data_IF_843350096476
#
_entry.id   IF_843350096476
#
_cell.length_a   1.000
_cell.length_b   1.000
_cell.length_c   1.000
_cell.angle_alpha   90.00
_cell.angle_beta   90.00
_cell.angle_gamma   90.00
#
_symmetry.space_group_name_H-M   'P 1'
#
loop_
_entity.id
_entity.type
_entity.pdbx_description
1 polymer ?
#
# COMPACT_ATOMS: atom_id res chain seq x y z
N UNK A 1 -9.95 1.69 3.06
CA UNK A 1 -8.56 1.40 3.48
C UNK A 1 -8.06 1.90 2.13
N UNK A 2 -6.17 2.43 2.58
CA UNK A 2 -5.67 3.08 1.63
C UNK A 2 -3.94 2.63 1.45
N UNK A 3 -3.11 2.70 0.81
CA UNK A 3 -1.75 2.37 0.89
C UNK A 3 -0.70 3.32 0.20
N UNK A 4 0.33 3.46 0.67
CA UNK A 4 1.28 3.99 -0.20
C UNK A 4 2.73 3.22 -0.01
N UNK A 5 2.84 3.18 -1.23
CA UNK A 5 4.07 2.19 -1.43
C UNK A 5 4.89 3.28 -2.70
N UNK A 6 6.06 2.61 -2.78
CA UNK A 6 7.46 3.48 -3.10
C UNK A 6 7.53 3.04 -4.94
N UNK A 7 6.40 3.71 -5.08
CA UNK A 7 5.91 3.85 -6.74
C UNK A 7 5.99 2.37 -7.58
N UNK A 8 6.38 2.34 -9.14
CA UNK A 8 6.71 0.97 -9.59
C UNK A 8 7.77 0.98 -10.37
N UNK A 9 8.67 -0.23 -9.93
CA UNK A 9 10.12 -0.35 -10.51
C UNK A 9 9.89 -1.27 -11.53
N UNK A 10 8.95 -2.43 -11.83
CA UNK A 10 8.93 -3.73 -12.60
C UNK A 10 7.72 -2.27 -13.76
N UNK A 11 8.00 -2.09 -14.81
CA UNK A 11 7.16 -1.70 -15.95
C UNK A 11 6.73 -3.33 -17.08
N UNK A 12 5.51 -3.30 -17.12
CA UNK A 12 4.88 -4.17 -18.47
C UNK A 12 5.99 -4.12 -19.66
N UNK A 13 6.26 -5.43 -20.07
CA UNK A 13 7.51 -5.56 -20.56
C UNK A 13 6.30 -5.79 -22.07
N UNK A 14 7.08 -4.92 -23.35
CA UNK A 14 5.99 -4.99 -24.06
C UNK A 14 6.36 -6.33 -25.04
N UNK A 15 5.68 -7.13 -25.32
CA UNK A 15 6.06 -8.44 -26.05
C UNK A 15 5.93 -8.74 -27.20
N UNK A 16 5.91 -7.42 -27.81
CA UNK A 16 5.75 -7.42 -29.38
C UNK A 16 7.34 -7.54 -29.89
N UNK A 17 8.06 -8.23 -30.86
CA UNK A 17 8.69 -7.82 -31.80
C UNK A 17 8.27 -6.91 -32.50
N UNK A 18 9.25 -6.40 -33.55
CA UNK A 18 9.27 -5.12 -34.37
C UNK A 18 7.92 -5.05 -35.65
N UNK A 19 7.87 -6.23 -35.96
CA UNK A 19 7.53 -6.92 -36.93
C UNK A 19 5.83 -6.94 -37.55
N UNK A 20 5.14 -6.72 -36.40
CA UNK A 20 3.73 -7.05 -36.60
C UNK A 20 2.64 -5.92 -35.98
N UNK A 21 2.22 -4.99 -37.36
CA UNK A 21 1.39 -4.16 -36.76
C UNK A 21 0.20 -4.31 -36.20
N UNK A 22 -0.32 -4.30 -35.39
CA UNK A 22 -1.24 -4.61 -34.21
C UNK A 22 -1.18 -2.95 -33.64
N UNK A 23 -2.30 -2.50 -33.20
CA UNK A 23 -2.09 -1.66 -32.09
C UNK A 23 -1.40 -2.03 -30.78
N UNK A 24 -1.47 -0.54 -29.92
CA UNK A 24 -1.38 -1.18 -28.33
C UNK A 24 -1.98 -1.77 -27.80
N UNK A 25 -1.68 -3.00 -27.90
CA UNK A 25 -2.20 -4.21 -27.22
C UNK A 25 -2.25 -3.81 -25.37
N UNK A 26 -3.75 -3.58 -25.55
CA UNK A 26 -3.69 -3.25 -24.35
C UNK A 26 -3.52 -4.47 -23.21
N UNK A 27 -2.25 -4.55 -22.24
CA UNK A 27 -2.23 -5.37 -21.28
C UNK A 27 -3.07 -6.06 -20.57
N UNK A 28 -3.21 -8.14 -20.82
CA UNK A 28 -4.04 -8.10 -20.32
C UNK A 28 -4.18 -8.47 -18.75
N UNK A 29 -5.18 -8.94 -18.32
CA UNK A 29 -5.63 -8.68 -16.54
C UNK A 29 -4.50 -9.81 -16.20
N UNK A 30 -4.17 -10.62 -16.89
CA UNK A 30 -2.51 -11.53 -16.17
C UNK A 30 -1.97 -10.68 -16.41
N UNK A 31 -1.49 -10.06 -17.29
CA UNK A 31 0.01 -9.48 -17.53
C UNK A 31 -0.03 -8.22 -16.24
N UNK A 32 -1.02 -7.31 -16.05
CA UNK A 32 -1.66 -6.36 -14.88
C UNK A 32 -1.22 -7.30 -13.61
N UNK A 33 -1.49 -8.34 -13.61
CA UNK A 33 -1.48 -9.05 -12.43
C UNK A 33 0.26 -9.59 -12.02
N UNK A 34 0.78 -10.07 -13.00
CA UNK A 34 1.78 -10.37 -13.17
C UNK A 34 3.09 -8.92 -13.01
N UNK A 35 2.76 -7.97 -13.32
CA UNK A 35 3.40 -7.01 -13.06
C UNK A 35 2.78 -5.97 -11.82
N UNK A 36 2.07 -6.40 -11.08
CA UNK A 36 1.70 -5.53 -10.14
C UNK A 36 2.43 -6.50 -9.00
N UNK A 37 2.25 -8.13 -8.93
CA UNK A 37 2.83 -8.84 -7.90
C UNK A 37 4.51 -8.77 -7.87
N UNK A 38 5.03 -8.73 -8.74
CA UNK A 38 6.30 -8.20 -9.10
C UNK A 38 6.94 -7.33 -8.23
N UNK A 39 6.17 -5.85 -8.32
CA UNK A 39 6.21 -4.76 -7.53
C UNK A 39 6.25 -5.45 -6.12
N UNK A 40 4.94 -5.65 -6.39
CA UNK A 40 4.44 -6.05 -4.37
C UNK A 40 5.75 -7.23 -3.50
N UNK A 41 6.52 -7.81 -4.46
CA UNK A 41 6.69 -8.59 -3.66
C UNK A 41 8.31 -8.31 -3.68
N UNK A 42 8.86 -7.26 -4.26
CA UNK A 42 9.84 -6.03 -3.73
C UNK A 42 9.65 -5.44 -3.14
N UNK A 43 8.61 -4.63 -2.86
CA UNK A 43 8.75 -2.89 -2.48
C UNK A 43 7.92 -3.34 -0.98
N UNK A 44 8.63 -2.43 -0.10
CA UNK A 44 8.41 -2.19 1.30
C UNK A 44 6.85 -1.75 1.14
N UNK A 45 5.71 -1.53 1.76
CA UNK A 45 4.67 -0.89 2.62
C UNK A 45 5.32 0.22 3.57
N UNK A 46 5.48 1.68 2.86
CA UNK A 46 5.57 2.37 4.13
C UNK A 46 4.15 3.06 5.22
N UNK A 47 3.33 3.26 4.47
CA UNK A 47 2.01 3.65 5.49
C UNK A 47 0.82 2.40 4.74
N UNK A 48 -0.40 2.70 5.90
CA UNK A 48 -1.30 2.38 5.65
C UNK A 48 -2.91 2.83 6.58
N UNK A 49 -3.01 3.12 5.53
CA UNK A 49 -4.78 4.17 6.08
C UNK A 49 -5.92 3.09 6.53
N UNK A 50 -6.33 3.46 7.99
CA UNK A 50 -7.80 2.42 7.95
C UNK A 50 -8.37 3.54 8.75
N UNK A 51 -9.75 3.47 8.46
CA UNK A 51 -10.99 3.94 8.84
C UNK A 51 -12.31 3.01 8.89
N UNK A 52 -12.62 3.00 10.29
CA UNK A 52 -13.74 2.24 10.42
C UNK A 52 -15.09 2.95 10.52
N UNK A 53 -16.05 2.71 9.77
CA UNK A 53 -17.40 2.76 9.87
C UNK A 53 -18.36 1.84 10.16
N UNK A 54 -19.50 2.43 10.86
CA UNK A 54 -20.64 1.67 10.44
C UNK A 54 -21.47 1.56 9.57
N UNK A 55 -22.43 0.62 8.86
CA UNK A 55 -23.16 0.37 7.52
C UNK A 55 -23.97 1.87 7.13
N UNK A 56 -24.00 2.73 8.06
CA UNK A 56 -24.58 4.64 7.50
C UNK A 56 -23.36 5.33 7.51
N UNK A 57 -22.28 4.99 7.51
CA UNK A 57 -20.87 5.97 7.38
C UNK A 57 -20.21 6.37 8.93
N UNK A 58 -21.19 6.23 10.03
CA UNK A 58 -20.59 6.85 11.15
C UNK A 58 -18.90 6.07 11.75
N UNK A 59 -18.24 7.38 11.57
CA UNK A 59 -16.87 7.07 12.36
C UNK A 59 -17.27 6.35 13.89
N UNK A 60 -15.89 5.75 14.60
CA UNK A 60 -16.27 5.39 15.89
C UNK A 60 -15.94 6.52 16.88
N UNK A 61 -16.50 6.91 17.64
CA UNK A 61 -16.47 8.31 18.76
C UNK A 61 -15.43 7.88 20.18
N UNK A 62 -15.02 6.36 19.95
CA UNK A 62 -14.42 5.84 21.24
C UNK A 62 -14.46 6.89 22.33
N UNK A 63 -15.95 7.11 23.11
CA UNK A 63 -16.36 7.65 24.03
C UNK A 63 -15.91 8.89 24.49
N UNK A 64 -15.36 9.43 22.99
CA UNK A 64 -15.07 11.03 22.79
C UNK A 64 -16.16 11.50 21.89
N UNK A 65 -16.08 12.99 21.94
CA UNK A 65 -16.66 14.11 20.67
C UNK A 65 -16.41 13.84 19.82
N UNK A 66 -14.94 12.73 19.29
CA UNK A 66 -14.15 13.03 18.19
C UNK A 66 -14.70 12.03 17.32
N UNK A 67 -13.94 12.42 15.99
CA UNK A 67 -13.80 11.04 14.93
C UNK A 67 -12.75 10.67 14.80
N UNK A 68 -12.44 9.22 14.41
CA UNK A 68 -11.47 8.63 14.55
C UNK A 68 -10.98 8.04 12.78
N UNK A 69 -9.79 8.11 12.16
CA UNK A 69 -9.12 7.22 11.54
C UNK A 69 -7.86 7.02 11.95
N UNK A 70 -7.26 5.85 11.23
CA UNK A 70 -5.64 5.14 12.12
C UNK A 70 -4.86 4.93 11.03
N UNK A 71 -3.42 6.09 10.41
CA UNK A 71 -2.56 5.81 9.89
C UNK A 71 -1.44 4.98 10.23
N UNK A 72 -1.30 3.82 10.29
CA UNK A 72 -0.43 2.75 10.38
C UNK A 72 1.20 3.41 9.16
N UNK A 73 2.37 3.06 10.15
CA UNK A 73 3.33 3.82 9.43
C UNK A 73 4.54 2.76 10.38
N UNK A 74 5.07 2.13 9.03
CA UNK A 74 5.77 1.18 9.03
C UNK A 74 7.15 1.59 9.22
N UNK A 75 8.59 0.62 9.60
CA UNK A 75 9.79 0.93 9.83
C UNK A 75 10.34 0.14 8.90
N UNK A 76 10.11 -0.82 8.18
CA UNK A 76 10.69 -1.59 7.27
C UNK A 76 11.19 -1.34 5.97
N UNK A 77 11.16 -0.25 5.51
CA UNK A 77 11.00 0.22 4.67
C UNK A 77 12.77 1.41 4.92
N UNK A 78 13.49 1.35 4.04
CA UNK A 78 15.21 1.70 4.35
C UNK A 78 15.63 2.35 2.88
N UNK A 79 15.42 3.38 2.57
CA UNK A 79 16.14 4.30 1.76
C UNK A 79 17.41 3.80 0.81
N UNK A 80 18.24 3.35 2.34
CA UNK A 80 19.91 3.50 2.08
C UNK A 80 20.02 1.66 0.71
N UNK A 81 19.36 0.80 1.62
CA UNK A 81 19.11 -0.54 1.73
C UNK A 81 17.83 -0.87 0.66
N UNK A 82 16.59 -0.62 0.40
CA UNK A 82 15.56 -1.20 -0.58
C UNK A 82 15.20 -0.58 -1.60
N UNK A 83 14.95 -1.24 -2.45
CA UNK A 83 14.58 -1.39 -3.84
C UNK A 83 13.57 -0.37 -3.69
N UNK A 84 14.21 1.25 -4.65
CA UNK A 84 12.55 2.07 -4.61
C UNK A 84 12.86 3.12 -6.72
N UNK A 85 11.65 3.26 -6.64
CA UNK A 85 11.97 4.32 -7.44
C UNK A 85 12.20 5.57 -7.51
N UNK A 86 13.54 5.82 -8.12
CA UNK A 86 14.04 6.97 -8.12
C UNK A 86 13.56 8.60 -7.57
N UNK A 87 12.59 8.07 -8.71
CA UNK A 87 11.58 9.55 -8.06
C UNK A 87 10.65 9.56 -7.16
N UNK A 88 10.05 8.43 -6.91
CA UNK A 88 9.13 8.16 -5.50
C UNK A 88 9.33 8.81 -4.14
N UNK A 89 11.03 8.91 -3.95
CA UNK A 89 11.24 9.26 -2.66
C UNK A 89 11.44 10.70 -2.27
N UNK A 90 11.50 11.44 -3.33
CA UNK A 90 11.46 13.26 -3.27
C UNK A 90 9.93 13.11 -3.22
N UNK A 91 9.52 12.81 -4.36
CA UNK A 91 7.66 12.66 -3.80
C UNK A 91 7.43 12.72 -2.56
N UNK A 92 7.60 11.37 -2.05
CA UNK A 92 7.35 10.95 -0.74
C UNK A 92 8.16 11.91 0.74
N UNK A 93 9.23 12.35 0.37
CA UNK A 93 9.73 13.51 1.48
C UNK A 93 8.83 14.62 1.36
N UNK A 94 8.00 15.25 0.41
CA UNK A 94 7.46 16.26 0.46
C UNK A 94 6.08 15.96 0.52
N UNK A 95 5.31 14.70 0.81
CA UNK A 95 4.51 14.53 1.52
C UNK A 95 4.46 14.00 2.66
N UNK A 96 5.39 14.88 3.33
CA UNK A 96 5.61 14.58 4.79
C UNK A 96 6.36 13.15 5.66
N UNK A 97 6.77 12.54 4.42
CA UNK A 97 7.22 11.34 5.09
C UNK A 97 8.77 11.34 5.58
N UNK A 98 8.82 11.71 6.89
CA UNK A 98 9.93 11.58 7.46
C UNK A 98 11.06 10.82 7.58
N UNK A 99 11.80 9.89 6.71
CA UNK A 99 12.23 8.53 6.61
C UNK A 99 13.18 8.42 7.88
N UNK A 100 13.63 9.50 8.51
CA UNK A 100 14.82 9.43 9.78
C UNK A 100 13.89 9.34 11.14
N UNK A 101 13.15 9.85 10.91
CA UNK A 101 12.04 9.45 12.09
C UNK A 101 11.46 8.29 12.54
N UNK A 102 11.36 8.04 11.03
CA UNK A 102 10.30 6.39 11.14
C UNK A 102 11.11 5.48 11.27
N UNK A 103 12.77 5.08 11.53
CA UNK A 103 13.54 3.86 11.92
C UNK A 103 13.39 4.24 13.40
N UNK A 104 12.90 5.18 14.03
CA UNK A 104 13.26 5.49 15.74
C UNK A 104 11.65 5.03 16.25
N UNK A 105 10.44 5.36 15.86
CA UNK A 105 8.93 5.26 16.15
C UNK A 105 8.00 4.54 15.53
N UNK A 106 8.70 3.34 15.01
CA UNK A 106 7.28 2.81 13.90
C UNK A 106 7.01 1.57 14.24
N UNK A 107 6.41 0.74 13.68
CA UNK A 107 5.42 -0.07 13.98
C UNK A 107 6.09 -1.57 12.83
N UNK A 108 6.78 -2.48 13.74
CA UNK A 108 6.99 -3.59 12.68
C UNK A 108 6.01 -4.41 12.04
N UNK A 109 5.50 -4.14 10.81
CA UNK A 109 4.81 -5.05 9.19
C UNK A 109 4.53 -6.35 10.34
N UNK A 110 5.54 -6.96 10.73
CA UNK A 110 5.10 -8.71 10.95
C UNK A 110 4.25 -8.60 11.84
N UNK A 111 4.49 -7.62 13.42
CA UNK A 111 3.57 -7.36 14.03
C UNK A 111 2.59 -6.98 14.20
N UNK A 112 2.31 -6.40 13.52
CA UNK A 112 1.30 -5.70 12.91
C UNK A 112 0.10 -6.66 12.40
N UNK A 113 0.75 -7.37 11.52
CA UNK A 113 0.30 -8.80 10.94
C UNK A 113 -0.66 -9.65 11.67
N UNK A 114 0.31 -9.68 12.79
CA UNK A 114 0.06 -10.42 13.89
C UNK A 114 -1.34 -10.35 14.86
N UNK A 115 -1.24 -8.72 14.95
CA UNK A 115 -2.67 -8.06 15.38
C UNK A 115 -3.56 -7.65 14.39
N UNK A 116 -3.42 -7.70 13.58
CA UNK A 116 -4.50 -7.48 12.45
C UNK A 116 -5.01 -9.35 12.22
N UNK A 117 -4.73 -9.96 12.26
CA UNK A 117 -5.21 -11.34 12.26
C UNK A 117 -5.88 -11.98 13.45
N UNK A 118 -5.60 -11.23 14.41
CA UNK A 118 -6.30 -11.46 15.70
C UNK A 118 -7.41 -10.22 15.84
N UNK A 119 -7.35 -9.40 15.25
CA UNK A 119 -8.99 -8.16 15.37
C UNK A 119 -9.93 -8.74 14.75
N UNK A 120 -9.69 -9.51 14.01
CA UNK A 120 -11.25 -10.33 13.03
C UNK A 120 -11.44 -9.09 12.44
N UNK A 121 -10.83 -8.40 12.14
CA UNK A 121 -10.75 -7.12 11.14
C UNK A 121 -11.04 -7.96 9.17
N UNK A 122 -10.07 -8.99 9.53
CA UNK A 122 -9.83 -10.15 8.50
C UNK A 122 -10.06 -11.48 8.87
N UNK A 123 -10.62 -12.15 7.79
CA UNK A 123 -10.99 -13.43 7.88
C UNK A 123 -12.24 -13.16 8.52
N UNK A 124 -13.40 -12.28 8.43
CA UNK A 124 -14.23 -12.25 9.13
C UNK A 124 -15.56 -11.57 7.85
N UNK A 125 -16.76 -12.30 7.90
CA UNK A 125 -17.81 -12.60 6.69
C UNK A 125 -18.55 -10.99 7.46
N UNK A 126 -18.69 -10.74 8.57
CA UNK A 126 -19.30 -9.63 8.84
C UNK A 126 -18.90 -8.51 8.84
N UNK A 127 -17.24 -7.81 8.10
CA UNK A 127 -16.82 -6.96 8.04
C UNK A 127 -16.60 -6.65 6.13
N UNK A 128 -17.27 -5.59 5.56
CA UNK A 128 -16.94 -5.24 4.80
C UNK A 128 -15.81 -4.42 4.27
N UNK A 129 -14.85 -5.00 3.33
CA UNK A 129 -13.72 -3.85 3.10
C UNK A 129 -13.60 -3.48 1.96
N UNK A 130 -13.84 -1.69 2.09
CA UNK A 130 -13.61 -0.61 1.19
C UNK A 130 -12.14 -0.35 0.72
N UNK A 131 -11.97 -0.10 -0.70
CA UNK A 131 -10.70 -0.14 -1.10
C UNK A 131 -11.12 0.72 -2.68
N UNK A 132 -9.76 1.74 -2.56
CA UNK A 132 -9.64 2.46 -4.01
C UNK A 132 -8.48 1.96 -4.75
N UNK A 133 -8.48 1.34 -5.79
CA UNK A 133 -7.16 0.89 -6.73
C UNK A 133 -7.87 1.86 -8.05
#
# INVERSE_FOLDING_TARGET
MDTKFIGVIFKPQQVNPPNFRQGPDRPSPSDHYNTLKSNVDVLNLIQLGLTLSNATGNLPGLGSGQRFTWQFNFFDFDVSRDPHAPNSIELLKNHEIDFDKNRESRIDSEYFVELMMSSRLVCNESVSWVGVG
#
